data_IF_123098733598
#
_entry.id   IF_123098733598
#
_cell.length_a   1.000
_cell.length_b   1.000
_cell.length_c   1.000
_cell.angle_alpha   90.00
_cell.angle_beta   90.00
_cell.angle_gamma   90.00
#
_symmetry.space_group_name_H-M   'P 1'
#
loop_
_entity.id
_entity.type
_entity.pdbx_description
1 polymer ?
#
# COMPACT_ATOMS: atom_id res chain seq x y z
N UNK A 1 -22.69 40.93 -23.08
CA UNK A 1 -22.24 40.20 -22.19
C UNK A 1 -21.70 38.86 -22.04
N UNK A 2 -20.04 38.25 -22.89
CA UNK A 2 -19.86 36.95 -22.82
C UNK A 2 -20.38 36.57 -21.55
N UNK A 3 -20.80 35.76 -21.12
CA UNK A 3 -20.60 35.04 -19.76
C UNK A 3 -19.13 34.57 -19.75
N UNK A 4 -18.65 34.22 -18.47
CA UNK A 4 -17.50 33.67 -18.27
C UNK A 4 -17.97 32.02 -18.05
N UNK A 5 -17.86 31.00 -18.94
CA UNK A 5 -17.87 29.47 -18.72
C UNK A 5 -17.48 29.25 -17.01
N UNK A 6 -16.41 29.50 -16.46
CA UNK A 6 -16.06 29.76 -15.14
C UNK A 6 -16.75 29.94 -14.11
N UNK A 7 -17.43 30.94 -14.20
CA UNK A 7 -17.79 31.93 -13.53
C UNK A 7 -19.45 31.73 -13.26
N UNK A 8 -20.19 30.63 -13.93
CA UNK A 8 -20.97 29.92 -13.95
C UNK A 8 -21.15 28.56 -12.79
N UNK A 9 -22.47 28.24 -12.26
CA UNK A 9 -22.54 27.16 -11.33
C UNK A 9 -22.51 25.70 -12.31
N UNK A 10 -21.86 24.81 -11.85
CA UNK A 10 -21.48 23.61 -12.68
C UNK A 10 -22.70 22.99 -13.12
N UNK A 11 -23.59 23.69 -12.60
CA UNK A 11 -25.00 22.56 -12.79
C UNK A 11 -25.30 23.59 -14.20
N UNK A 12 -25.26 25.12 -13.96
CA UNK A 12 -25.44 25.62 -15.25
C UNK A 12 -24.87 25.27 -16.73
N UNK A 13 -23.05 24.92 -16.23
CA UNK A 13 -22.66 24.66 -17.41
C UNK A 13 -22.79 23.28 -17.87
N UNK A 14 -23.35 22.29 -17.29
CA UNK A 14 -24.02 21.02 -17.57
C UNK A 14 -25.12 21.33 -17.99
N UNK A 15 -26.22 21.82 -17.99
CA UNK A 15 -26.97 22.01 -18.63
C UNK A 15 -26.58 22.63 -19.91
N UNK A 16 -26.12 23.62 -20.28
CA UNK A 16 -25.30 24.08 -21.33
C UNK A 16 -24.60 23.64 -22.41
N UNK A 17 -24.08 22.40 -21.44
CA UNK A 17 -23.25 21.18 -22.34
C UNK A 17 -24.06 20.47 -23.59
N UNK A 18 -25.87 20.28 -22.43
CA UNK A 18 -26.68 19.31 -22.93
C UNK A 18 -27.80 20.18 -23.55
N UNK A 19 -28.01 21.35 -23.73
CA UNK A 19 -28.67 22.04 -24.46
C UNK A 19 -29.09 21.70 -25.81
N UNK A 20 -28.36 21.48 -26.36
CA UNK A 20 -27.94 21.34 -27.65
C UNK A 20 -27.68 22.34 -28.84
N UNK A 21 -27.03 23.56 -27.97
CA UNK A 21 -27.37 25.11 -28.42
C UNK A 21 -25.50 24.99 -29.02
N UNK A 22 -25.35 25.95 -29.37
CA UNK A 22 -23.82 25.99 -30.38
C UNK A 22 -22.78 26.33 -29.38
N UNK A 23 -23.16 26.56 -28.08
CA UNK A 23 -22.30 26.59 -26.92
C UNK A 23 -22.39 26.18 -26.01
N UNK A 24 -21.28 26.05 -24.54
CA UNK A 24 -19.88 25.17 -25.07
C UNK A 24 -19.91 24.24 -26.16
N UNK A 25 -18.79 24.13 -26.86
CA UNK A 25 -18.60 23.06 -27.65
C UNK A 25 -18.00 21.54 -27.55
N UNK A 26 -17.66 20.43 -28.47
CA UNK A 26 -17.02 19.52 -27.73
C UNK A 26 -15.66 19.52 -27.28
N UNK A 27 -15.08 20.63 -28.36
CA UNK A 27 -13.19 20.91 -27.59
C UNK A 27 -13.43 21.43 -25.80
N UNK A 28 -14.14 22.83 -25.98
CA UNK A 28 -14.74 23.08 -24.57
C UNK A 28 -14.99 21.79 -23.17
N UNK A 29 -15.63 21.08 -23.94
CA UNK A 29 -15.75 19.44 -22.91
C UNK A 29 -14.33 18.85 -22.64
N UNK A 30 -13.68 19.09 -23.81
CA UNK A 30 -12.25 18.16 -23.87
C UNK A 30 -11.29 18.87 -23.00
N UNK A 31 -11.15 20.23 -23.17
CA UNK A 31 -10.52 21.17 -22.24
C UNK A 31 -10.87 20.78 -20.74
N UNK A 32 -11.94 21.03 -20.16
CA UNK A 32 -12.63 20.77 -19.05
C UNK A 32 -12.41 19.81 -18.38
N UNK A 33 -12.17 18.47 -19.23
CA UNK A 33 -12.04 16.85 -18.88
C UNK A 33 -10.51 17.14 -17.96
N UNK A 34 -9.82 17.83 -19.52
CA UNK A 34 -8.12 17.82 -19.19
C UNK A 34 -8.01 18.78 -17.58
N UNK A 35 -8.71 19.73 -17.60
CA UNK A 35 -8.75 20.68 -16.20
C UNK A 35 -9.36 19.71 -14.69
N UNK A 36 -9.97 18.82 -15.33
CA UNK A 36 -10.69 17.78 -13.88
C UNK A 36 -9.22 16.89 -13.13
N UNK A 37 -8.85 16.33 -14.44
CA UNK A 37 -7.64 15.71 -14.21
C UNK A 37 -6.45 16.49 -13.63
N UNK A 38 -5.74 17.80 -14.02
CA UNK A 38 -4.82 18.82 -13.38
C UNK A 38 -5.19 18.70 -12.00
N UNK A 39 -6.38 18.48 -11.60
CA UNK A 39 -6.82 18.99 -10.16
C UNK A 39 -6.70 17.74 -9.38
N UNK A 40 -7.13 16.92 -9.54
CA UNK A 40 -7.06 15.32 -8.98
C UNK A 40 -5.11 14.90 -9.13
N UNK A 41 -4.46 15.59 -10.37
CA UNK A 41 -2.87 15.38 -9.69
C UNK A 41 -2.78 15.57 -8.79
N UNK A 42 -2.93 16.99 -8.51
CA UNK A 42 -2.54 18.24 -7.48
C UNK A 42 -3.13 17.59 -6.44
N UNK A 43 -3.97 17.26 -6.15
CA UNK A 43 -4.55 16.69 -4.68
C UNK A 43 -3.81 15.54 -4.79
N UNK A 44 -3.48 14.61 -5.19
CA UNK A 44 -2.76 13.68 -5.17
C UNK A 44 -1.42 13.64 -4.79
N UNK A 45 -0.75 14.77 -5.45
CA UNK A 45 0.58 15.05 -5.12
C UNK A 45 0.62 16.33 -3.94
N UNK A 46 0.08 16.70 -3.40
CA UNK A 46 -0.38 17.38 -2.26
C UNK A 46 -0.47 16.43 -1.19
N UNK A 47 -1.40 15.17 -1.15
CA UNK A 47 -1.57 14.36 -0.21
C UNK A 47 -0.04 13.71 0.68
N UNK A 48 0.45 13.64 -0.89
CA UNK A 48 1.68 12.99 -1.01
C UNK A 48 2.75 13.50 0.02
N UNK A 49 2.79 15.06 -0.04
CA UNK A 49 3.51 15.61 0.38
C UNK A 49 3.33 15.77 2.10
N UNK A 50 2.17 15.59 2.22
CA UNK A 50 1.62 15.22 3.86
C UNK A 50 2.83 14.78 4.99
N UNK A 51 2.74 15.86 5.72
CA UNK A 51 4.13 15.73 7.11
C UNK A 51 4.43 14.70 7.53
N UNK A 52 3.59 13.54 7.59
CA UNK A 52 3.01 12.31 8.53
C UNK A 52 3.74 11.63 7.38
N UNK A 53 3.46 11.68 6.11
CA UNK A 53 3.75 11.02 4.91
C UNK A 53 5.40 11.21 3.77
N UNK A 54 6.08 12.21 4.24
CA UNK A 54 6.93 13.25 3.50
C UNK A 54 7.95 12.30 3.66
N UNK A 55 7.77 11.21 4.90
CA UNK A 55 9.19 10.40 5.02
C UNK A 55 9.58 8.98 4.36
N UNK A 56 8.25 8.79 4.07
CA UNK A 56 8.00 7.30 2.60
C UNK A 56 8.17 7.87 1.24
N UNK A 57 8.38 9.35 1.01
CA UNK A 57 8.21 9.52 -0.61
C UNK A 57 9.34 10.53 -0.66
N UNK A 58 10.41 10.48 0.67
CA UNK A 58 11.41 11.14 0.01
C UNK A 58 12.32 11.41 -0.70
N UNK A 59 12.57 10.01 -1.66
CA UNK A 59 13.03 10.24 -3.10
C UNK A 59 12.35 10.51 -4.30
N UNK A 60 11.23 10.00 -4.41
CA UNK A 60 10.44 10.94 -5.53
C UNK A 60 9.73 12.21 -5.25
N UNK A 61 9.47 12.87 -4.22
CA UNK A 61 9.00 13.91 -3.59
C UNK A 61 9.13 15.56 -4.40
N UNK A 62 10.56 15.21 -4.63
CA UNK A 62 10.85 15.96 -5.33
C UNK A 62 10.67 16.09 -6.96
N UNK A 63 10.54 15.43 -7.86
CA UNK A 63 9.92 15.29 -8.73
C UNK A 63 8.61 15.15 -8.96
N UNK A 64 8.04 14.64 -8.05
CA UNK A 64 6.30 14.74 -7.96
C UNK A 64 5.94 16.92 -7.58
N UNK A 65 6.77 17.38 -6.52
CA UNK A 65 6.40 18.63 -6.85
C UNK A 65 6.81 19.78 -8.04
N UNK A 66 7.61 19.08 -8.90
CA UNK A 66 7.54 19.76 -10.39
C UNK A 66 6.76 19.28 -10.94
N UNK A 67 6.54 18.36 -11.33
CA UNK A 67 5.25 18.12 -11.64
C UNK A 67 3.76 19.32 -11.20
N UNK A 68 3.78 18.91 -9.71
CA UNK A 68 2.89 19.85 -9.61
C UNK A 68 3.19 21.88 -10.18
N UNK A 69 3.98 21.69 -9.77
CA UNK A 69 4.19 23.76 -10.14
C UNK A 69 4.09 23.54 -11.70
N UNK A 70 4.70 22.36 -12.20
CA UNK A 70 3.80 22.43 -13.76
C UNK A 70 2.46 22.62 -14.21
N UNK A 71 1.67 21.37 -13.54
CA UNK A 71 0.27 22.07 -14.01
C UNK A 71 -0.42 23.10 -13.54
N UNK A 72 0.29 23.75 -12.28
CA UNK A 72 -0.71 24.90 -11.90
C UNK A 72 -0.09 26.02 -12.49
N UNK A 73 1.14 26.36 -12.66
CA UNK A 73 1.73 27.22 -13.53
C UNK A 73 1.25 27.08 -15.02
N UNK A 74 1.20 26.32 -15.71
CA UNK A 74 1.18 26.40 -17.04
C UNK A 74 -0.42 25.67 -17.52
N UNK A 75 -0.15 23.98 -17.57
CA UNK A 75 -0.89 22.95 -18.00
C UNK A 75 -2.88 23.72 -17.64
N UNK A 76 -2.63 24.27 -16.34
CA UNK A 76 -4.04 24.32 -15.88
C UNK A 76 -4.63 25.78 -16.61
N UNK A 77 -3.37 26.45 -16.77
CA UNK A 77 -3.96 28.12 -17.16
C UNK A 77 -3.77 27.85 -18.59
N UNK A 78 -3.11 27.07 -19.30
CA UNK A 78 -3.79 26.80 -20.55
C UNK A 78 -4.34 25.93 -20.96
N UNK A 79 -4.88 25.33 -20.35
CA UNK A 79 -6.63 24.43 -20.77
C UNK A 79 -7.94 25.54 -20.22
N UNK A 80 -7.58 26.46 -19.28
CA UNK A 80 -8.53 27.30 -19.00
C UNK A 80 -8.69 28.11 -20.27
N UNK A 81 -7.80 28.58 -20.29
CA UNK A 81 -7.35 29.65 -21.52
C UNK A 81 -8.12 28.93 -23.11
N UNK A 82 -7.74 27.50 -23.45
CA UNK A 82 -7.71 27.16 -24.47
C UNK A 82 -9.40 26.91 -24.25
N UNK A 83 -10.60 26.35 -22.96
CA UNK A 83 -11.72 26.12 -22.30
C UNK A 83 -12.20 27.59 -23.17
N UNK A 84 -12.17 28.83 -22.46
CA UNK A 84 -12.85 29.79 -23.42
C UNK A 84 -12.75 30.05 -24.68
N UNK A 85 -11.48 29.74 -25.46
CA UNK A 85 -11.11 30.10 -26.75
C UNK A 85 -11.72 29.28 -27.77
N UNK A 86 -11.99 27.85 -27.33
CA UNK A 86 -12.91 27.01 -27.97
C UNK A 86 -14.48 27.30 -28.10
N UNK A 87 -14.85 27.87 -26.82
CA UNK A 87 -16.52 28.48 -26.75
C UNK A 87 -16.91 29.37 -28.28
N UNK A 88 -15.60 30.52 -27.78
CA UNK A 88 -15.72 31.71 -28.74
C UNK A 88 -15.79 31.36 -30.26
N UNK A 89 -14.59 30.39 -30.43
CA UNK A 89 -14.19 30.33 -31.81
C UNK A 89 -15.12 29.71 -32.75
N UNK A 90 -15.69 28.23 -31.56
CA UNK A 90 -16.78 27.45 -31.93
C UNK A 90 -17.98 28.46 -32.85
N UNK A 91 -18.53 29.56 -32.16
CA UNK A 91 -19.69 30.66 -32.28
C UNK A 91 -19.05 31.17 -33.62
N UNK A 92 -18.08 31.79 -34.01
CA UNK A 92 -17.44 32.19 -35.06
C UNK A 92 -17.29 31.28 -36.48
N UNK A 93 -16.89 30.47 -35.93
CA UNK A 93 -17.44 28.91 -36.92
C UNK A 93 -18.59 28.77 -38.12
N UNK A 94 -19.60 28.54 -36.69
CA UNK A 94 -20.99 28.46 -36.63
C UNK A 94 -21.49 29.86 -37.52
N UNK A 95 -21.34 31.41 -37.05
CA UNK A 95 -21.74 32.43 -37.83
C UNK A 95 -21.49 32.49 -39.37
N UNK A 96 -19.60 32.02 -39.50
CA UNK A 96 -19.44 32.11 -40.84
C UNK A 96 -19.52 30.93 -41.31
N UNK A 97 -20.76 30.05 -41.19
CA UNK A 97 -21.28 29.06 -41.84
C UNK A 97 -22.52 29.33 -42.15
N UNK A 98 -23.52 29.86 -41.30
CA UNK A 98 -24.33 30.43 -41.59
C UNK A 98 -24.50 31.80 -42.46
N UNK A 99 -23.59 32.36 -42.35
CA UNK A 99 -23.72 33.66 -43.78
C UNK A 99 -23.38 32.90 -44.59
N UNK A 100 -22.41 31.90 -45.11
CA UNK A 100 -22.08 31.42 -46.03
C UNK A 100 -23.39 30.64 -46.80
N UNK A 101 -24.29 30.20 -45.80
CA UNK A 101 -25.24 29.37 -46.40
C UNK A 101 -26.54 30.26 -46.82
N UNK A 102 -26.71 31.70 -46.39
CA UNK A 102 -27.96 32.76 -46.44
C UNK A 102 -26.96 33.43 -47.33
N UNK A 103 -26.08 33.53 -48.33
CA UNK A 103 -25.81 34.38 -49.60
C UNK A 103 -25.88 33.41 -50.67
N UNK A 104 -27.01 34.35 -51.67
CA UNK A 104 -27.65 33.82 -52.65
C UNK A 104 -26.60 34.05 -53.69
N UNK A 105 -25.94 35.16 -53.97
CA UNK A 105 -24.86 35.46 -54.99
C UNK A 105 -23.38 34.28 -54.62
N UNK A 106 -23.24 33.71 -55.89
CA UNK A 106 -22.33 32.49 -55.84
C UNK A 106 -20.60 33.31 -55.87
N UNK A 107 -20.21 34.34 -56.42
CA UNK A 107 -18.97 35.06 -56.34
C UNK A 107 -19.12 35.17 -54.13
N UNK A 108 -19.60 36.11 -53.78
CA UNK A 108 -19.75 36.47 -52.18
C UNK A 108 -19.92 35.07 -51.37
N UNK A 109 -21.32 34.17 -51.47
CA UNK A 109 -21.10 32.59 -51.32
C UNK A 109 -19.73 31.93 -51.33
N UNK A 110 -18.94 31.79 -52.31
CA UNK A 110 -17.74 31.11 -52.55
C UNK A 110 -16.56 31.92 -51.44
N UNK A 111 -16.22 33.51 -51.35
CA UNK A 111 -15.30 34.03 -50.38
C UNK A 111 -15.75 33.75 -48.67
N UNK A 112 -17.29 33.61 -48.56
CA UNK A 112 -18.04 33.72 -46.90
C UNK A 112 -17.28 32.16 -46.98
N UNK A 113 -17.19 31.08 -47.93
CA UNK A 113 -16.80 29.96 -47.62
C UNK A 113 -15.41 29.47 -47.51
N UNK A 114 -14.49 30.83 -48.07
CA UNK A 114 -13.12 30.68 -47.57
C UNK A 114 -12.92 31.18 -46.39
N UNK A 115 -13.47 32.10 -45.89
CA UNK A 115 -13.59 32.86 -44.52
C UNK A 115 -14.23 31.70 -43.42
N UNK A 116 -15.22 30.98 -43.60
CA UNK A 116 -15.18 30.16 -42.66
C UNK A 116 -14.36 28.50 -42.89
N UNK A 117 -13.53 28.15 -43.90
CA UNK A 117 -12.69 27.50 -43.65
C UNK A 117 -11.29 27.94 -43.08
N UNK A 118 -11.05 29.25 -42.83
CA UNK A 118 -9.92 29.81 -41.93
C UNK A 118 -10.22 29.88 -40.89
N UNK A 119 -11.88 30.42 -40.18
CA UNK A 119 -11.93 29.77 -38.75
C UNK A 119 -12.00 28.71 -38.47
N UNK A 120 -12.70 27.93 -39.39
CA UNK A 120 -12.59 26.19 -39.18
C UNK A 120 -10.61 25.98 -38.88
N UNK A 121 -10.10 26.44 -39.76
CA UNK A 121 -8.20 26.10 -38.90
C UNK A 121 -8.39 26.93 -37.50
N UNK A 122 -8.63 27.70 -37.38
CA UNK A 122 -8.54 27.88 -35.51
C UNK A 122 -9.20 26.61 -34.83
N UNK A 123 -10.48 26.24 -35.23
CA UNK A 123 -11.34 25.28 -34.64
C UNK A 123 -10.41 23.83 -34.18
N UNK A 124 -9.37 23.81 -35.27
CA UNK A 124 -8.39 22.86 -35.59
C UNK A 124 -7.53 22.90 -34.70
N UNK A 125 -6.47 23.93 -34.34
CA UNK A 125 -5.43 24.27 -33.90
C UNK A 125 -5.93 24.40 -32.00
N UNK A 126 -7.11 24.81 -31.95
CA UNK A 126 -7.34 24.74 -30.12
C UNK A 126 -7.51 23.35 -29.93
N UNK A 127 -8.29 22.11 -30.22
CA UNK A 127 -8.16 20.70 -29.95
C UNK A 127 -6.30 20.43 -30.45
N UNK A 128 -5.86 20.76 -30.87
CA UNK A 128 -4.73 20.17 -31.33
C UNK A 128 -3.67 20.69 -30.08
N UNK A 129 -3.98 21.85 -29.64
CA UNK A 129 -3.34 22.11 -28.16
C UNK A 129 -3.78 21.54 -27.00
N UNK A 130 -4.95 21.87 -27.13
CA UNK A 130 -5.70 20.66 -25.57
C UNK A 130 -5.29 19.38 -25.72
N UNK A 131 -5.42 18.37 -26.98
CA UNK A 131 -4.82 17.29 -27.03
C UNK A 131 -3.48 16.59 -26.86
N UNK A 132 -2.52 17.70 -26.73
CA UNK A 132 -1.11 17.92 -26.13
C UNK A 132 -0.84 17.91 -24.81
N UNK A 133 -1.09 18.63 -24.09
CA UNK A 133 -1.63 19.20 -23.40
C UNK A 133 -1.69 17.76 -21.87
N UNK A 134 -3.38 17.32 -22.77
CA UNK A 134 -3.73 16.15 -21.89
C UNK A 134 -2.68 14.53 -22.22
N UNK A 135 -1.89 14.68 -23.12
CA UNK A 135 -0.65 13.77 -23.24
C UNK A 135 -0.39 13.93 -22.00
N UNK A 136 0.38 14.93 -21.64
CA UNK A 136 0.96 15.67 -21.07
C UNK A 136 0.11 15.07 -19.29
N UNK A 137 -0.71 15.38 -19.02
CA UNK A 137 -1.38 14.93 -17.75
C UNK A 137 -1.74 13.63 -17.88
N UNK A 138 -1.67 12.69 -18.74
CA UNK A 138 -1.68 11.50 -18.68
C UNK A 138 -0.32 10.79 -18.23
N UNK A 139 0.64 11.79 -18.31
CA UNK A 139 1.85 10.57 -18.29
C UNK A 139 2.07 11.48 -16.81
N UNK A 140 2.36 12.59 -16.52
CA UNK A 140 1.20 12.67 -14.77
C UNK A 140 1.02 11.87 -14.28
N UNK A 141 -0.07 11.70 -14.65
CA UNK A 141 -0.90 11.05 -13.94
C UNK A 141 -0.74 9.23 -13.65
N UNK A 142 0.45 8.70 -14.73
CA UNK A 142 1.21 7.30 -14.87
C UNK A 142 2.36 7.56 -13.79
N UNK A 143 2.99 8.63 -13.23
CA UNK A 143 3.83 9.09 -12.25
C UNK A 143 3.61 8.64 -11.16
N UNK A 144 2.30 9.48 -10.82
CA UNK A 144 1.25 9.81 -9.96
C UNK A 144 0.60 8.30 -9.30
N UNK A 145 0.13 7.61 -10.41
CA UNK A 145 -0.64 6.35 -10.37
C UNK A 145 0.95 5.38 -9.36
N UNK A 146 1.91 5.18 -9.76
CA UNK A 146 3.09 4.61 -9.05
C UNK A 146 4.03 5.01 -7.91
N UNK A 147 3.69 6.03 -7.73
CA UNK A 147 4.99 6.70 -7.02
C UNK A 147 3.89 7.79 -5.67
N UNK A 148 3.46 8.14 -6.06
CA UNK A 148 2.21 9.06 -5.17
C UNK A 148 1.46 8.44 -4.18
N UNK A 149 0.95 8.92 -3.30
CA UNK A 149 -0.18 8.30 -2.34
C UNK A 149 -0.96 7.12 -2.63
N UNK A 150 -0.27 5.81 -1.84
CA UNK A 150 -0.69 4.64 -2.64
C UNK A 150 -2.88 4.33 -2.57
N UNK A 151 -3.23 5.47 -1.61
CA UNK A 151 -4.27 4.99 -1.06
C UNK A 151 -5.08 5.83 -2.32
N UNK A 152 -4.72 7.07 -2.22
CA UNK A 152 -5.04 7.71 -3.66
C UNK A 152 -5.30 7.79 -4.85
N UNK A 153 -4.58 6.02 -5.61
CA UNK A 153 -4.10 5.79 -6.58
C UNK A 153 -5.41 5.88 -7.36
N UNK A 154 -6.71 5.76 -6.81
CA UNK A 154 -8.09 6.00 -7.59
C UNK A 154 -8.13 7.04 -8.17
N UNK A 155 -7.97 7.93 -7.32
CA UNK A 155 -8.17 9.54 -8.15
C UNK A 155 -6.81 9.55 -9.07
N UNK A 156 -5.80 9.42 -9.29
CA UNK A 156 -4.48 9.16 -9.79
C UNK A 156 -5.28 8.41 -12.27
N UNK A 157 -5.81 7.39 -10.93
CA UNK A 157 -6.49 6.50 -12.69
C UNK A 157 -7.62 7.37 -13.52
N UNK A 158 -8.23 7.93 -12.34
CA UNK A 158 -9.21 8.94 -12.64
C UNK A 158 -8.94 9.90 -13.86
N UNK A 159 -7.95 10.81 -13.16
CA UNK A 159 -7.11 11.65 -13.77
C UNK A 159 -6.58 11.20 -15.33
N UNK A 160 -5.61 10.26 -15.12
CA UNK A 160 -5.17 9.08 -16.38
C UNK A 160 -6.66 8.96 -17.34
N UNK A 161 -7.26 8.48 -16.84
CA UNK A 161 -8.88 8.41 -17.94
C UNK A 161 -9.12 9.15 -18.45
N UNK A 162 -9.78 10.67 -17.61
CA UNK A 162 -9.97 11.62 -18.15
C UNK A 162 -8.88 12.38 -18.74
N UNK A 163 -8.03 12.17 -18.57
CA UNK A 163 -6.88 12.86 -20.23
C UNK A 163 -6.78 12.06 -21.28
N UNK A 164 -6.76 10.86 -21.43
CA UNK A 164 -7.16 9.78 -22.66
C UNK A 164 -8.52 9.94 -22.75
N UNK A 165 -9.65 10.38 -22.16
CA UNK A 165 -10.78 11.01 -23.05
C UNK A 165 -10.48 12.46 -23.28
N UNK A 166 -9.77 13.36 -22.72
CA UNK A 166 -10.15 14.71 -23.42
C UNK A 166 -9.10 14.63 -24.70
N UNK A 167 -7.77 13.60 -24.88
CA UNK A 167 -7.21 13.27 -25.98
C UNK A 167 -8.13 12.76 -27.10
N UNK A 168 -8.80 11.56 -26.73
CA UNK A 168 -10.10 11.47 -27.93
C UNK A 168 -10.72 12.21 -28.38
N UNK A 169 -11.62 12.99 -27.61
CA UNK A 169 -12.80 13.94 -27.73
C UNK A 169 -11.91 14.76 -28.97
N UNK A 170 -10.35 15.58 -28.31
CA UNK A 170 -9.89 16.26 -29.70
C UNK A 170 -9.26 15.37 -30.94
N UNK A 171 -9.14 14.41 -30.94
CA UNK A 171 -8.62 13.54 -32.29
C UNK A 171 -10.35 13.58 -33.32
N UNK A 172 -11.11 12.91 -32.31
CA UNK A 172 -12.37 13.25 -32.93
C UNK A 172 -12.73 14.59 -34.11
N UNK A 173 -12.47 15.58 -32.65
CA UNK A 173 -12.60 16.75 -33.52
C UNK A 173 -12.18 17.24 -34.82
N UNK A 174 -10.92 16.90 -34.22
CA UNK A 174 -9.80 17.01 -35.35
C UNK A 174 -9.87 16.61 -36.96
N UNK A 175 -10.11 15.45 -36.56
CA UNK A 175 -10.69 14.67 -38.03
C UNK A 175 -11.82 15.02 -38.79
N UNK A 176 -12.78 15.13 -37.68
CA UNK A 176 -14.08 15.86 -38.20
C UNK A 176 -14.22 17.30 -39.22
N UNK A 177 -13.28 17.99 -38.61
CA UNK A 177 -13.15 19.47 -39.39
C UNK A 177 -12.54 19.35 -40.30
N UNK A 178 -11.64 18.24 -40.42
CA UNK A 178 -10.47 17.72 -41.60
C UNK A 178 -11.18 17.39 -42.62
N UNK A 179 -12.70 16.96 -42.79
CA UNK A 179 -12.85 16.45 -43.96
C UNK A 179 -13.58 17.78 -44.65
N UNK A 180 -13.73 19.02 -44.35
CA UNK A 180 -14.41 20.17 -44.67
C UNK A 180 -13.20 20.78 -45.87
N UNK A 181 -12.25 20.26 -46.02
CA UNK A 181 -11.09 21.02 -46.60
C UNK A 181 -11.31 20.44 -48.09
N UNK A 182 -10.98 20.83 -49.32
CA UNK A 182 -10.46 20.98 -50.44
C UNK A 182 -9.00 20.25 -51.09
N UNK A 183 -9.00 20.21 -51.89
CA UNK A 183 -7.31 19.87 -52.67
C UNK A 183 -6.37 21.05 -52.41
N UNK A 184 -6.99 22.39 -52.47
CA UNK A 184 -6.13 23.28 -52.71
C UNK A 184 -5.60 23.97 -51.38
N UNK A 185 -6.28 23.46 -50.38
CA UNK A 185 -5.29 23.29 -48.88
C UNK A 185 -4.53 22.30 -48.50
N UNK A 186 -4.65 21.37 -49.28
CA UNK A 186 -3.67 19.79 -49.18
C UNK A 186 -2.58 19.97 -48.35
N UNK A 187 -1.66 21.71 -48.25
CA UNK A 187 -0.12 21.58 -47.77
C UNK A 187 -0.40 22.09 -46.55
N UNK A 188 -1.87 22.31 -45.86
CA UNK A 188 -1.83 22.68 -44.88
C UNK A 188 -2.86 21.59 -43.68
N UNK A 189 -3.61 20.77 -44.66
CA UNK A 189 -4.48 19.65 -44.14
C UNK A 189 -3.32 18.58 -43.89
N UNK A 190 -1.91 17.99 -45.27
CA UNK A 190 -1.43 17.08 -44.74
C UNK A 190 -0.28 17.38 -43.40
N UNK A 191 0.21 18.65 -43.36
CA UNK A 191 0.73 18.63 -41.57
C UNK A 191 0.12 18.42 -40.77
N UNK A 192 -1.42 18.51 -40.54
CA UNK A 192 -2.92 18.64 -39.48
C UNK A 192 -2.53 17.15 -39.47
N UNK A 193 -2.74 16.55 -40.65
CA UNK A 193 -2.92 14.93 -40.42
C UNK A 193 -1.69 13.97 -39.98
N UNK A 194 -0.09 14.66 -39.96
CA UNK A 194 1.01 14.19 -39.09
C UNK A 194 1.25 14.62 -38.13
N UNK A 195 0.02 15.82 -37.68
CA UNK A 195 0.41 16.05 -36.11
C UNK A 195 -0.97 15.05 -35.24
N UNK A 196 -2.15 14.61 -36.05
CA UNK A 196 -2.95 14.11 -35.31
C UNK A 196 -2.52 12.54 -35.49
N UNK A 197 -1.81 11.96 -36.59
CA UNK A 197 -1.09 10.72 -36.24
C UNK A 197 -0.38 10.89 -35.36
N UNK A 198 0.33 11.80 -34.92
CA UNK A 198 1.40 11.70 -33.78
C UNK A 198 0.39 11.64 -32.52
N UNK A 199 -0.51 12.38 -31.87
CA UNK A 199 -1.76 12.37 -30.92
C UNK A 199 -2.46 11.02 -31.20
N UNK A 200 -2.63 10.28 -31.75
CA UNK A 200 -2.93 8.67 -32.46
C UNK A 200 -2.26 8.00 -31.29
N UNK A 201 -0.95 8.16 -32.03
CA UNK A 201 -0.07 7.12 -31.40
C UNK A 201 -0.09 7.01 -29.77
N UNK A 202 0.31 8.55 -29.58
CA UNK A 202 0.12 8.82 -27.57
C UNK A 202 -1.20 8.29 -27.70
N UNK A 203 -2.38 8.27 -28.03
CA UNK A 203 -3.58 7.84 -27.41
C UNK A 203 -3.86 6.40 -27.37
N UNK A 204 -3.22 5.46 -28.46
CA UNK A 204 -2.83 4.10 -28.12
C UNK A 204 -2.56 3.84 -26.71
N UNK A 205 -1.16 3.97 -26.78
CA UNK A 205 0.14 4.00 -25.94
C UNK A 205 -0.37 4.14 -24.41
N UNK A 206 -0.95 4.86 -24.06
CA UNK A 206 -1.70 5.54 -23.13
C UNK A 206 -2.74 4.71 -22.57
N UNK A 207 -3.73 4.18 -23.78
CA UNK A 207 -4.81 3.80 -23.18
C UNK A 207 -4.36 1.94 -22.72
N UNK A 208 -3.57 1.57 -23.59
CA UNK A 208 -2.67 0.43 -23.23
C UNK A 208 -1.95 0.74 -21.80
N UNK A 209 -1.60 1.63 -21.33
CA UNK A 209 -1.14 1.67 -20.44
C UNK A 209 -2.35 2.10 -19.05
N UNK A 210 -3.03 2.41 -19.21
CA UNK A 210 -4.20 2.96 -18.18
C UNK A 210 -5.25 1.67 -18.10
N UNK A 211 -5.02 0.74 -18.82
CA UNK A 211 -5.32 -0.48 -19.14
C UNK A 211 -4.72 -1.85 -17.98
N UNK A 212 -3.53 -1.45 -17.93
CA UNK A 212 -2.53 -2.02 -17.48
C UNK A 212 -2.39 -1.95 -16.10
N UNK A 213 -2.78 -1.08 -15.83
CA UNK A 213 -3.05 0.44 -14.42
C UNK A 213 -3.77 -0.58 -13.37
N UNK A 214 -5.29 -0.55 -14.40
CA UNK A 214 -6.27 -1.36 -13.43
C UNK A 214 -6.03 -2.91 -13.34
N UNK A 215 -4.87 -3.53 -14.57
CA UNK A 215 -4.70 -4.75 -14.30
C UNK A 215 -3.90 -5.23 -12.82
N UNK A 216 -3.27 -4.09 -12.39
CA UNK A 216 -2.02 -4.34 -11.44
C UNK A 216 -2.76 -4.42 -10.28
N UNK A 217 -3.82 -3.39 -10.49
CA UNK A 217 -4.60 -3.61 -8.90
C UNK A 217 -5.61 -4.67 -8.80
N UNK A 218 -5.92 -5.39 -9.69
CA UNK A 218 -6.63 -6.70 -9.92
C UNK A 218 -5.73 -7.84 -9.30
N UNK A 219 -4.65 -7.81 -9.88
CA UNK A 219 -3.87 -8.69 -9.65
C UNK A 219 -3.55 -8.72 -8.20
N UNK A 220 -3.26 -7.65 -7.01
CA UNK A 220 -3.08 -7.03 -6.06
C UNK A 220 -4.47 -7.56 -5.00
N UNK A 221 -5.62 -7.42 -5.45
CA UNK A 221 -6.67 -8.16 -5.21
C UNK A 221 -6.64 -9.84 -5.02
N UNK A 222 -6.02 -10.27 -5.93
CA UNK A 222 -6.24 -11.53 -6.24
C UNK A 222 -5.01 -12.13 -5.51
N UNK A 223 -4.12 -11.39 -5.33
CA UNK A 223 -2.90 -12.26 -4.36
C UNK A 223 -3.31 -12.08 -2.86
N UNK A 224 -4.61 -11.04 -2.24
CA UNK A 224 -4.64 -10.68 -1.45
C UNK A 224 -5.99 -11.98 -0.68
N UNK A 225 -6.76 -12.13 -1.88
CA UNK A 225 -7.79 -13.13 -1.71
C UNK A 225 -7.68 -14.29 -1.51
N UNK A 226 -6.38 -14.65 -2.43
CA UNK A 226 -5.43 -16.01 -2.38
C UNK A 226 -5.30 -16.00 -0.70
N UNK A 227 -4.44 -15.34 -0.37
CA UNK A 227 -4.28 -15.27 1.15
C UNK A 227 -5.26 -15.14 1.83
N UNK A 228 -6.20 -14.59 1.96
CA UNK A 228 -7.36 -15.10 2.66
C UNK A 228 -8.10 -15.53 2.47
N UNK A 229 -8.61 -16.28 1.68
CA UNK A 229 -9.32 -18.21 1.27
C UNK A 229 -8.30 -19.02 1.74
N UNK A 230 -6.78 -19.00 2.10
CA UNK A 230 -6.27 -19.64 3.18
C UNK A 230 -6.41 -19.50 4.28
N UNK A 231 -6.29 -18.47 4.82
CA UNK A 231 -6.03 -17.70 6.61
C UNK A 231 -7.36 -18.40 6.95
N UNK A 232 -8.85 -17.97 6.19
CA UNK A 232 -10.27 -18.36 6.61
C UNK A 232 -10.22 -19.61 6.68
N UNK A 233 -9.83 -20.59 5.72
CA UNK A 233 -9.69 -22.10 5.85
C UNK A 233 -9.21 -22.59 6.76
N UNK A 234 -7.62 -22.24 7.50
CA UNK A 234 -7.41 -22.72 8.15
C UNK A 234 -8.11 -22.20 9.99
N UNK A 235 -8.48 -20.73 10.11
CA UNK A 235 -9.14 -20.47 11.19
C UNK A 235 -10.27 -21.06 11.18
N UNK A 236 -11.31 -21.64 10.25
CA UNK A 236 -12.39 -22.53 10.26
C UNK A 236 -12.37 -23.73 10.49
N UNK A 237 -11.45 -24.57 10.09
CA UNK A 237 -10.22 -25.75 10.74
C UNK A 237 -10.43 -25.46 12.20
N UNK A 238 -9.37 -24.86 12.77
CA UNK A 238 -8.81 -24.76 14.55
C UNK A 238 -10.77 -24.31 15.04
N UNK A 239 -11.13 -23.51 14.74
CA UNK A 239 -11.78 -23.00 14.97
C UNK A 239 -12.89 -24.04 15.81
N UNK A 240 -13.45 -24.98 14.93
CA UNK A 240 -14.50 -26.36 14.72
C UNK A 240 -13.46 -27.28 15.56
N UNK A 241 -12.73 -27.20 15.99
CA UNK A 241 -12.25 -28.09 17.05
C UNK A 241 -12.37 -28.16 18.43
N UNK A 242 -12.96 -29.14 19.09
CA UNK A 242 -13.37 -28.70 20.82
C UNK A 242 -12.29 -29.22 21.57
N UNK A 243 -11.25 -29.69 20.98
CA UNK A 243 -10.45 -29.72 21.87
C UNK A 243 -9.22 -29.28 21.37
N UNK A 244 -8.01 -28.85 22.01
CA UNK A 244 -6.81 -28.75 20.75
C UNK A 244 -5.19 -28.83 21.93
N UNK A 245 -4.39 -29.84 21.30
CA UNK A 245 -3.46 -29.98 22.08
C UNK A 245 -2.05 -28.74 21.97
N UNK A 246 -1.15 -29.36 22.06
CA UNK A 246 -0.35 -29.09 21.56
C UNK A 246 0.52 -29.11 20.53
N UNK A 247 0.25 -30.14 20.02
CA UNK A 247 0.74 -30.80 18.63
C UNK A 247 -0.32 -29.82 17.65
N UNK A 248 -1.63 -30.04 18.14
CA UNK A 248 -2.73 -29.25 16.96
C UNK A 248 -1.89 -27.83 16.98
N UNK A 249 -1.57 -27.37 18.16
CA UNK A 249 -1.40 -25.56 17.94
C UNK A 249 -0.21 -25.27 17.74
N UNK A 250 0.96 -26.36 17.51
CA UNK A 250 2.25 -26.33 17.00
C UNK A 250 1.93 -26.32 15.39
N UNK A 251 0.89 -27.30 14.58
CA UNK A 251 0.77 -27.52 13.13
C UNK A 251 -0.14 -26.30 12.79
N UNK A 252 -0.91 -25.56 13.36
CA UNK A 252 -1.82 -23.99 13.19
C UNK A 252 -0.60 -23.46 12.98
N UNK A 253 0.38 -23.05 14.14
CA UNK A 253 1.35 -21.82 14.14
C UNK A 253 2.05 -22.31 13.07
N UNK A 254 2.41 -23.48 12.54
CA UNK A 254 3.58 -23.71 11.54
C UNK A 254 2.83 -23.58 9.93
N UNK A 255 1.57 -23.92 9.61
CA UNK A 255 1.03 -23.78 8.66
C UNK A 255 0.46 -21.90 8.70
N UNK A 256 0.18 -21.33 9.67
CA UNK A 256 0.39 -19.78 9.80
C UNK A 256 1.54 -18.89 9.21
N UNK A 257 2.94 -19.36 9.51
CA UNK A 257 3.80 -19.25 9.33
C UNK A 257 4.13 -19.16 7.83
N UNK A 258 3.99 -20.56 6.99
CA UNK A 258 4.28 -20.71 6.01
C UNK A 258 3.07 -19.98 5.07
N UNK A 259 1.94 -19.86 5.65
CA UNK A 259 1.33 -18.53 4.68
C UNK A 259 1.85 -17.55 4.67
N UNK A 260 2.23 -16.91 5.61
CA UNK A 260 3.32 -15.46 6.29
C UNK A 260 4.37 -15.30 5.53
N UNK A 261 5.32 -16.26 4.83
CA UNK A 261 6.47 -17.13 4.10
C UNK A 261 5.87 -16.42 2.85
N UNK A 262 4.91 -18.03 2.25
CA UNK A 262 4.50 -17.86 0.90
C UNK A 262 4.26 -16.53 0.24
N UNK A 263 3.20 -15.67 1.36
CA UNK A 263 2.41 -14.65 0.39
C UNK A 263 3.25 -13.25 1.07
N UNK A 264 4.26 -13.24 1.10
CA UNK A 264 5.53 -12.22 1.93
C UNK A 264 5.36 -11.16 1.19
N UNK A 265 5.00 -11.12 -0.29
CA UNK A 265 5.89 -10.22 -1.53
C UNK A 265 4.34 -9.39 -1.25
N UNK A 266 3.43 -10.16 -1.10
CA UNK A 266 1.63 -9.53 -0.96
C UNK A 266 1.64 -9.04 0.63
N UNK A 267 2.21 -9.27 1.68
CA UNK A 267 2.04 -8.54 2.86
C UNK A 267 2.97 -7.79 3.58
N UNK A 268 4.43 -7.64 2.57
CA UNK A 268 5.51 -6.96 2.77
C UNK A 268 5.97 -6.46 1.43
N UNK A 269 4.77 -5.49 0.80
CA UNK A 269 5.21 -4.91 -1.26
C UNK A 269 6.36 -4.65 -1.26
N UNK A 270 6.88 -3.51 0.25
CA UNK A 270 7.94 -2.16 0.12
C UNK A 270 9.31 -2.62 0.53
N UNK A 271 9.21 -3.92 1.59
CA UNK A 271 10.09 -4.13 2.58
C UNK A 271 10.10 -6.22 2.60
N UNK A 272 10.00 -6.55 1.68
CA UNK A 272 10.26 -7.99 1.22
C UNK A 272 11.08 -8.69 2.25
N UNK A 273 10.88 -9.41 3.31
CA UNK A 273 11.78 -10.70 4.22
C UNK A 273 12.55 -11.60 3.51
N UNK A 274 13.75 -11.23 3.65
CA UNK A 274 14.39 -12.17 3.26
C UNK A 274 14.67 -13.59 3.68
N UNK A 275 14.65 -13.41 5.55
CA UNK A 275 15.21 -14.56 6.67
C UNK A 275 13.41 -14.83 6.73
N UNK A 276 12.69 -16.43 7.07
CA UNK A 276 12.26 -16.47 7.90
C UNK A 276 11.42 -15.82 8.80
N UNK A 277 12.38 -15.97 10.02
CA UNK A 277 12.71 -15.23 11.57
C UNK A 277 11.95 -13.97 10.74
N UNK A 278 12.20 -12.70 10.19
CA UNK A 278 11.27 -11.80 10.07
C UNK A 278 9.94 -11.39 9.33
N UNK A 279 9.49 -12.71 9.20
CA UNK A 279 7.85 -12.86 9.36
C UNK A 279 7.52 -13.38 10.40
N UNK A 280 8.19 -13.33 10.85
CA UNK A 280 7.17 -13.60 12.68
C UNK A 280 6.84 -12.46 13.50
N UNK A 281 6.06 -11.51 12.87
CA UNK A 281 6.04 -9.94 13.28
C UNK A 281 4.22 -10.14 13.80
N UNK A 282 3.74 -10.54 14.70
CA UNK A 282 2.50 -10.43 15.07
C UNK A 282 1.38 -9.15 15.08
N UNK A 283 2.21 -8.45 15.27
CA UNK A 283 1.53 -7.16 14.35
C UNK A 283 0.97 -7.03 13.01
N UNK A 284 1.63 -7.27 12.31
CA UNK A 284 1.47 -7.44 10.62
C UNK A 284 0.95 -8.60 10.15
N UNK A 285 0.98 -9.71 11.08
CA UNK A 285 -0.39 -11.03 10.67
C UNK A 285 -1.98 -10.12 11.20
N UNK A 286 -1.79 -9.83 12.22
CA UNK A 286 -3.20 -9.24 12.87
C UNK A 286 -3.74 -8.07 11.43
N UNK A 287 -2.62 -7.36 10.69
CA UNK A 287 -2.80 -6.19 10.43
C UNK A 287 -3.41 -6.61 8.53
N UNK A 288 -2.50 -7.67 7.63
CA UNK A 288 -2.64 -7.93 6.79
C UNK A 288 -3.17 -9.50 6.51
N UNK A 289 -3.06 -10.29 7.49
CA UNK A 289 -3.88 -11.58 7.21
C UNK A 289 -5.01 -12.04 8.03
N UNK A 290 -5.27 -11.25 9.26
CA UNK A 290 -6.58 -11.36 10.13
C UNK A 290 -7.76 -10.01 9.85
N UNK A 291 -7.21 -8.89 9.35
CA UNK A 291 -7.81 -7.52 9.13
C UNK A 291 -8.18 -7.23 10.40
N UNK A 292 -7.47 -7.04 11.49
CA UNK A 292 -7.45 -6.23 12.68
C UNK A 292 -6.69 -5.01 12.60
N UNK A 293 -7.42 -4.06 13.32
CA UNK A 293 -6.68 -3.18 13.38
C UNK A 293 -5.67 -3.41 15.02
N UNK A 294 -4.52 -2.86 14.68
CA UNK A 294 -3.34 -2.90 15.68
C UNK A 294 -2.71 -1.40 16.49
N UNK A 295 -3.23 -1.49 17.62
CA UNK A 295 -2.41 -0.08 18.06
C UNK A 295 -1.60 -0.78 19.19
N UNK A 296 -0.67 -0.22 19.54
CA UNK A 296 0.55 0.43 21.06
C UNK A 296 -0.43 1.74 21.27
N UNK A 297 -1.17 1.79 22.69
CA UNK A 297 -1.44 2.69 23.32
C UNK A 297 -0.76 2.86 24.79
N UNK A 298 -0.72 3.68 25.11
CA UNK A 298 -0.27 4.22 26.76
C UNK A 298 -1.21 3.50 28.15
N UNK A 299 -2.80 3.75 27.48
CA UNK A 299 -3.74 3.48 28.56
C UNK A 299 -4.55 2.66 28.15
N UNK A 300 -4.78 1.21 28.01
CA UNK A 300 -5.55 -0.10 27.89
C UNK A 300 -7.03 -0.09 29.01
N UNK A 301 -6.32 0.44 30.16
CA UNK A 301 -7.02 0.18 31.68
C UNK A 301 -6.38 -0.33 32.42
N UNK A 302 -7.06 -0.49 33.87
CA UNK A 302 -6.64 -1.03 34.80
C UNK A 302 -7.55 -1.79 35.46
N UNK A 303 -7.36 -2.98 35.50
CA UNK A 303 -8.04 -4.01 35.93
C UNK A 303 -8.13 -4.24 37.79
N UNK A 304 -9.24 -4.06 38.53
CA UNK A 304 -9.23 -4.44 40.01
C UNK A 304 -9.31 -5.58 40.52
N UNK A 305 -8.43 -6.07 41.11
CA UNK A 305 -8.92 -7.77 41.66
C UNK A 305 -8.03 -7.55 42.94
N UNK A 306 -9.46 -7.77 44.10
CA UNK A 306 -8.62 -8.06 45.25
C UNK A 306 -8.02 -7.33 46.46
N UNK A 307 -8.32 -5.69 46.06
CA UNK A 307 -7.46 -3.98 46.12
C UNK A 307 -5.84 -4.03 45.44
N UNK A 308 -5.87 -4.87 44.30
CA UNK A 308 -4.67 -4.77 43.76
C UNK A 308 -5.17 -3.89 42.35
N UNK A 309 -4.62 -2.44 41.93
CA UNK A 309 -4.48 -2.21 40.53
C UNK A 309 -3.80 -2.60 39.88
N UNK A 310 -4.23 -3.90 38.76
CA UNK A 310 -3.02 -4.30 37.84
C UNK A 310 -3.27 -3.72 36.61
N UNK A 311 -2.04 -2.95 35.72
CA UNK A 311 -2.46 -2.37 34.17
C UNK A 311 -2.24 -3.73 33.82
N UNK A 312 -3.12 -3.33 32.30
CA UNK A 312 -3.37 -4.46 31.86
C UNK A 312 -2.75 -4.19 30.18
N UNK A 313 -2.00 -5.75 29.90
CA UNK A 313 -0.43 -5.57 29.10
C UNK A 313 -1.18 -5.88 27.59
N UNK A 314 -2.19 -6.60 27.38
CA UNK A 314 -2.95 -6.67 26.28
C UNK A 314 -4.52 -6.75 26.25
N UNK A 315 -5.33 -6.11 25.27
CA UNK A 315 -6.44 -6.63 24.76
C UNK A 315 -6.93 -6.91 24.11
N UNK A 316 -7.84 -7.94 23.21
CA UNK A 316 -8.32 -8.04 21.71
C UNK A 316 -9.87 -7.66 22.18
N UNK A 317 -10.23 -7.31 21.19
CA UNK A 317 -11.96 -7.84 20.63
C UNK A 317 -12.13 -8.10 19.85
N UNK A 318 -12.52 -9.43 19.51
CA UNK A 318 -12.49 -10.16 18.03
C UNK A 318 -13.70 -9.87 16.97
N UNK A 319 -14.73 -9.28 18.11
CA UNK A 319 -16.08 -8.46 17.36
C UNK A 319 -15.91 -7.41 16.53
N UNK A 320 -14.80 -6.65 17.17
CA UNK A 320 -14.70 -4.61 16.46
C UNK A 320 -13.62 -4.97 15.77
N UNK A 321 -12.47 -6.13 16.11
CA UNK A 321 -11.33 -6.50 15.42
C UNK A 321 -10.25 -5.48 15.47
N UNK A 322 -10.14 -4.84 17.01
CA UNK A 322 -9.48 -4.24 17.51
C UNK A 322 -8.54 -5.33 18.69
N UNK A 323 -7.04 -4.88 18.65
CA UNK A 323 -5.76 -4.75 18.88
C UNK A 323 -5.41 -3.95 19.59
N UNK A 324 -4.97 -4.01 21.16
CA UNK A 324 -4.26 -3.12 21.26
C UNK A 324 -3.03 -3.60 22.86
N UNK A 325 -2.01 -3.53 22.48
CA UNK A 325 -0.69 -3.32 23.17
C UNK A 325 -0.12 -2.25 24.14
N UNK A 326 0.35 -2.47 25.29
CA UNK A 326 0.34 -1.69 26.00
C UNK A 326 1.57 -1.07 25.82
N UNK A 327 2.42 0.41 25.41
CA UNK A 327 3.51 0.75 25.74
C UNK A 327 4.21 0.94 26.47
N UNK A 328 3.95 0.59 27.53
CA UNK A 328 4.99 0.75 28.80
C UNK A 328 5.91 -0.47 28.95
N UNK A 329 5.38 -1.43 28.49
CA UNK A 329 6.34 -2.23 28.64
C UNK A 329 8.04 -2.70 27.61
N UNK A 330 8.71 -3.00 27.83
CA UNK A 330 9.87 -3.49 26.88
C UNK A 330 9.55 -3.91 25.51
N UNK A 331 10.08 -4.06 24.10
CA UNK A 331 9.99 -4.34 23.59
C UNK A 331 9.50 -5.94 23.00
N UNK A 332 10.35 -7.05 23.80
CA UNK A 332 10.00 -8.24 24.13
C UNK A 332 8.96 -8.60 24.50
N UNK A 333 9.00 -8.15 25.39
CA UNK A 333 7.26 -8.21 26.33
C UNK A 333 6.03 -7.80 25.10
N UNK A 334 6.16 -6.48 25.03
CA UNK A 334 5.02 -6.15 23.95
C UNK A 334 4.67 -7.31 22.97
N UNK A 335 5.77 -7.69 21.60
CA UNK A 335 5.91 -8.89 21.30
C UNK A 335 5.42 -10.12 21.56
N UNK A 336 6.10 -10.40 22.61
CA UNK A 336 5.24 -11.91 23.60
C UNK A 336 3.79 -11.50 23.80
N UNK A 337 3.32 -10.06 24.05
CA UNK A 337 1.89 -9.98 24.58
C UNK A 337 1.29 -10.05 23.54
N UNK A 338 1.90 -9.08 21.77
CA UNK A 338 0.88 -9.03 20.88
C UNK A 338 0.75 -10.88 20.25
N UNK A 339 2.10 -11.94 19.78
CA UNK A 339 1.77 -13.04 20.29
C UNK A 339 0.36 -13.66 20.62
N UNK A 340 0.16 -13.88 21.68
CA UNK A 340 -0.33 -14.46 22.70
C UNK A 340 -2.22 -13.87 22.03
N UNK A 341 -2.05 -12.68 22.05
CA UNK A 341 -3.60 -11.77 21.48
C UNK A 341 -4.00 -12.34 20.15
N UNK A 342 -2.65 -13.18 19.33
CA UNK A 342 -2.64 -13.60 17.87
C UNK A 342 -3.39 -15.03 18.09
N UNK A 343 -2.69 -15.89 19.15
CA UNK A 343 -3.26 -16.74 19.46
C UNK A 343 -4.97 -17.02 19.80
N UNK A 344 -5.33 -16.13 21.01
CA UNK A 344 -6.26 -16.05 20.90
C UNK A 344 -7.07 -15.51 19.71
N UNK A 345 -7.10 -14.49 18.68
CA UNK A 345 -7.77 -14.21 17.42
C UNK A 345 -7.88 -15.63 16.41
N UNK A 346 -6.57 -16.90 16.50
CA UNK A 346 -6.54 -17.46 15.68
C UNK A 346 -7.17 -19.13 16.44
N UNK A 347 -7.04 -19.02 17.46
CA UNK A 347 -7.52 -20.47 18.27
C UNK A 347 -9.11 -20.54 18.56
N UNK A 348 -9.14 -19.22 19.19
CA UNK A 348 -10.19 -18.93 20.27
C UNK A 348 -11.48 -17.67 19.38
N UNK A 349 -12.92 -18.16 19.96
CA UNK A 349 -14.05 -17.57 19.57
C UNK A 349 -14.87 -16.66 20.51
N UNK A 350 -14.01 -16.16 21.59
CA UNK A 350 -14.84 -15.82 22.84
C UNK A 350 -14.50 -14.17 22.39
N UNK A 351 -15.57 -12.69 22.79
CA UNK A 351 -15.49 -11.60 21.76
C UNK A 351 -14.40 -10.67 22.14
N UNK A 352 -14.09 -10.72 24.07
CA UNK A 352 -13.30 -9.35 24.45
C UNK A 352 -12.66 -10.54 25.29
N UNK A 353 -11.44 -10.37 25.11
CA UNK A 353 -10.14 -10.98 26.43
C UNK A 353 -9.26 -9.98 26.91
N UNK A 354 -8.37 -10.48 27.96
CA UNK A 354 -8.10 -9.51 28.63
C UNK A 354 -6.94 -9.91 29.22
N UNK A 355 -5.74 -9.47 28.92
CA UNK A 355 -4.60 -10.43 29.52
C UNK A 355 -3.89 -9.66 31.26
N UNK A 356 -4.12 -9.88 32.04
CA UNK A 356 -3.70 -9.08 33.62
C UNK A 356 -2.56 -9.25 33.22
N UNK A 357 -1.51 -9.66 33.62
CA UNK A 357 0.18 -9.95 33.28
C UNK A 357 1.02 -10.21 32.48
N UNK A 358 2.23 -9.64 31.84
CA UNK A 358 3.23 -9.94 31.75
C UNK A 358 4.21 -11.29 32.20
N UNK A 359 4.40 -12.33 31.33
CA UNK A 359 5.09 -13.43 31.85
C UNK A 359 6.88 -13.49 31.75
N UNK A 360 7.12 -12.59 33.42
CA UNK A 360 8.60 -12.51 33.41
C UNK A 360 9.15 -13.31 34.04
N UNK A 361 8.70 -14.88 34.12
CA UNK A 361 8.99 -15.63 34.69
C UNK A 361 9.18 -16.09 35.86
N UNK A 362 8.26 -15.49 36.37
CA UNK A 362 7.93 -15.71 38.43
C UNK A 362 6.68 -16.75 37.76
N UNK A 363 6.76 -17.61 38.86
CA UNK A 363 5.39 -18.40 38.97
C UNK A 363 4.18 -18.36 39.38
N UNK A 364 3.16 -18.54 38.58
CA UNK A 364 1.72 -17.46 38.53
C UNK A 364 1.17 -18.23 39.45
N UNK A 365 0.79 -17.77 40.25
CA UNK A 365 -0.15 -18.26 41.66
C UNK A 365 -1.77 -18.27 41.41
N UNK A 366 -1.95 -19.48 40.34
CA UNK A 366 -3.53 -19.13 40.20
C UNK A 366 -3.40 -20.30 38.97
N UNK A 367 -5.21 -20.72 39.33
CA UNK A 367 -5.75 -21.66 37.86
C UNK A 367 -6.15 -21.05 37.09
N UNK A 368 -5.06 -21.05 36.09
CA UNK A 368 -5.47 -20.57 34.49
C UNK A 368 -6.09 -20.83 33.71
N UNK A 369 -7.19 -20.77 32.96
CA UNK A 369 -8.48 -21.38 32.17
C UNK A 369 -7.48 -21.87 30.96
N UNK A 370 -7.57 -22.69 30.19
CA UNK A 370 -7.01 -23.17 29.21
C UNK A 370 -6.87 -22.30 28.21
N UNK A 371 -7.41 -21.55 27.71
CA UNK A 371 -7.49 -20.41 26.21
C UNK A 371 -6.37 -19.85 27.06
N UNK A 372 -5.86 -19.64 28.07
CA UNK A 372 -4.82 -18.43 28.54
C UNK A 372 -3.17 -19.45 28.25
N UNK A 373 -3.61 -20.86 28.40
CA UNK A 373 -2.30 -21.74 27.95
C UNK A 373 -1.84 -22.12 26.65
N UNK A 374 -3.15 -22.52 25.80
CA UNK A 374 -3.24 -22.59 24.70
C UNK A 374 -2.44 -21.10 23.72
N UNK A 375 -3.04 -19.72 24.34
CA UNK A 375 -2.50 -18.55 24.05
C UNK A 375 -0.65 -18.32 24.28
N UNK A 376 -0.57 -18.71 25.41
CA UNK A 376 0.59 -18.77 25.40
C UNK A 376 1.83 -19.81 24.71
N UNK A 377 0.92 -20.93 24.68
CA UNK A 377 1.71 -21.91 23.51
C UNK A 377 1.83 -21.65 22.49
N UNK A 378 0.80 -20.91 21.85
CA UNK A 378 0.74 -20.37 20.45
C UNK A 378 1.77 -19.42 20.41
N UNK A 379 1.79 -18.21 21.55
CA UNK A 379 3.07 -17.36 21.65
C UNK A 379 4.72 -17.76 21.21
N UNK A 380 4.65 -18.31 22.28
CA UNK A 380 5.90 -19.20 22.36
C UNK A 380 6.08 -20.29 20.68
N UNK A 381 5.79 -21.03 20.12
CA UNK A 381 5.56 -21.44 19.11
C UNK A 381 5.45 -20.60 17.57
N UNK A 382 5.13 -19.68 18.00
CA UNK A 382 4.33 -18.14 17.01
C UNK A 382 5.92 -17.64 16.80
N UNK A 383 6.91 -17.32 18.13
CA UNK A 383 8.11 -16.53 18.02
C UNK A 383 9.31 -17.55 17.75
N UNK A 384 9.05 -18.46 18.27
CA UNK A 384 10.35 -19.21 18.47
C UNK A 384 9.67 -20.79 18.34
N UNK A 385 9.68 -20.93 16.95
CA UNK A 385 9.36 -22.00 15.94
C UNK A 385 10.41 -23.07 15.88
N UNK A 386 10.12 -24.28 16.61
CA UNK A 386 10.90 -25.25 16.75
C UNK A 386 12.10 -25.36 15.52
N UNK A 387 11.93 -25.35 14.30
CA UNK A 387 13.01 -26.05 13.49
C UNK A 387 14.02 -24.93 13.03
N UNK A 388 13.24 -23.22 13.13
CA UNK A 388 14.04 -22.31 13.17
C UNK A 388 15.16 -22.09 14.50
N UNK A 389 14.69 -22.62 15.70
CA UNK A 389 15.42 -22.45 16.60
C UNK A 389 16.36 -23.39 16.71
N UNK A 390 15.86 -25.22 16.20
CA UNK A 390 16.97 -25.62 16.45
C UNK A 390 17.88 -25.34 14.86
N UNK A 391 17.72 -24.73 13.82
CA UNK A 391 18.94 -24.44 12.88
C UNK A 391 19.40 -23.31 13.35
N UNK A 392 19.03 -22.28 13.68
CA UNK A 392 19.85 -21.33 14.49
C UNK A 392 21.13 -21.63 15.22
N UNK A 393 20.29 -22.86 16.33
CA UNK A 393 21.23 -22.71 17.50
C UNK A 393 22.57 -23.93 17.20
N UNK A 394 21.97 -24.34 16.32
CA UNK A 394 23.21 -25.38 15.45
C UNK A 394 23.87 -24.52 14.75
N UNK A 395 23.82 -23.42 14.35
CA UNK A 395 24.92 -22.50 13.35
C UNK A 395 25.32 -21.04 14.49
N UNK A 396 25.04 -21.66 15.39
CA UNK A 396 25.49 -20.82 16.59
C UNK A 396 26.69 -21.03 17.55
N UNK A 397 25.83 -22.37 17.78
CA UNK A 397 26.52 -23.72 19.11
C UNK A 397 27.31 -24.78 18.48
N UNK A 398 27.30 -24.83 16.88
CA UNK A 398 28.07 -25.88 16.47
C UNK A 398 27.71 -27.25 16.50
N UNK A 399 26.63 -27.00 17.18
CA UNK A 399 26.06 -28.47 17.96
C UNK A 399 24.62 -29.11 17.67
N UNK A 400 24.00 -29.59 17.97
CA UNK A 400 22.45 -30.37 17.97
C UNK A 400 22.06 -30.47 19.50
N UNK A 401 23.16 -30.33 20.47
CA UNK A 401 22.90 -30.45 21.53
C UNK A 401 24.11 -30.22 22.22
N UNK A 402 23.52 -28.90 23.29
CA UNK A 402 24.63 -28.55 23.88
C UNK A 402 25.03 -29.34 25.38
N UNK A 403 26.37 -29.74 25.68
CA UNK A 403 26.14 -30.47 26.73
C UNK A 403 28.18 -29.51 27.32
N UNK A 404 27.65 -30.26 28.80
CA UNK A 404 28.95 -28.83 29.30
C UNK A 404 30.19 -30.14 29.30
N UNK A 405 30.89 -29.83 28.56
CA UNK A 405 32.85 -30.25 28.65
C UNK A 405 33.56 -28.95 28.58
N UNK A 406 34.82 -29.46 28.77
CA UNK A 406 36.54 -28.72 28.96
C UNK A 406 36.23 -27.97 27.19
N UNK A 407 35.69 -28.30 26.36
CA UNK A 407 36.19 -28.16 25.11
C UNK A 407 34.85 -26.50 25.01
N UNK A 408 33.28 -27.30 25.53
CA UNK A 408 32.28 -26.27 24.93
C UNK A 408 32.14 -25.29 26.14
N UNK A 409 32.97 -25.64 27.27
CA UNK A 409 33.40 -24.60 28.46
C UNK A 409 34.34 -23.29 27.72
N UNK A 410 35.56 -23.93 26.85
CA UNK A 410 36.75 -22.96 26.57
C UNK A 410 35.80 -22.21 25.50
N UNK A 411 35.43 -22.76 24.28
CA UNK A 411 34.08 -21.79 23.56
C UNK A 411 33.58 -20.96 23.58
N UNK A 412 32.74 -21.14 24.71
CA UNK A 412 31.90 -20.08 25.54
C UNK A 412 32.49 -19.26 26.52
N UNK A 413 33.25 -19.48 27.17
CA UNK A 413 33.96 -18.42 27.83
C UNK A 413 35.16 -18.13 27.90
N UNK A 414 36.09 -18.83 27.40
CA UNK A 414 37.33 -18.79 27.03
C UNK A 414 38.41 -19.64 28.44
N UNK A 415 37.57 -20.42 29.27
CA UNK A 415 38.40 -21.06 30.23
C UNK A 415 38.11 -22.43 30.49
N UNK A 416 38.42 -22.97 30.40
CA UNK A 416 39.05 -24.49 29.83
C UNK A 416 38.28 -25.29 30.83
N UNK A 417 37.42 -24.72 32.04
CA UNK A 417 37.02 -25.74 32.92
C UNK A 417 35.59 -25.86 33.17
N UNK A 418 35.22 -27.38 33.00
CA UNK A 418 33.80 -27.41 32.59
C UNK A 418 33.39 -27.23 33.87
N UNK A 419 33.56 -27.61 35.00
CA UNK A 419 33.28 -27.45 36.70
C UNK A 419 33.04 -26.05 37.11
N UNK A 420 33.90 -24.98 36.72
CA UNK A 420 33.55 -23.78 36.32
C UNK A 420 32.30 -23.15 35.99
N UNK A 421 32.52 -23.51 34.27
CA UNK A 421 31.37 -23.37 33.96
C UNK A 421 30.07 -24.25 34.41
N UNK A 422 29.50 -25.33 34.94
CA UNK A 422 28.63 -26.27 35.99
C UNK A 422 28.36 -24.94 36.88
N UNK A 423 29.87 -24.94 37.75
CA UNK A 423 28.98 -23.55 39.39
C UNK A 423 28.54 -22.35 38.80
N UNK A 424 29.06 -21.57 37.94
CA UNK A 424 28.41 -20.69 37.16
C UNK A 424 26.86 -20.97 36.87
N UNK A 425 26.45 -21.63 36.60
CA UNK A 425 25.62 -21.80 35.84
C UNK A 425 24.40 -22.30 36.76
N UNK A 426 24.68 -23.28 38.09
CA UNK A 426 24.05 -23.87 38.59
C UNK A 426 23.13 -25.07 38.47
N UNK A 427 22.52 -25.11 37.39
CA UNK A 427 21.48 -25.92 36.85
C UNK A 427 21.22 -25.49 35.13
N UNK A 428 20.32 -26.71 34.76
CA UNK A 428 19.72 -26.51 33.16
C UNK A 428 19.23 -24.96 32.95
N UNK A 429 18.79 -24.37 34.06
CA UNK A 429 17.80 -22.93 33.48
C UNK A 429 19.13 -21.69 33.19
N UNK A 430 20.17 -22.11 34.25
CA UNK A 430 21.15 -21.03 34.53
C UNK A 430 22.38 -21.01 32.97
N UNK A 431 22.23 -22.56 32.50
CA UNK A 431 22.68 -22.87 31.21
C UNK A 431 22.30 -22.35 30.24
N UNK A 432 20.85 -22.82 29.74
CA UNK A 432 19.91 -22.25 29.10
C UNK A 432 19.96 -20.65 28.87
N UNK A 433 19.67 -19.93 30.31
CA UNK A 433 19.80 -18.07 30.51
C UNK A 433 21.44 -18.21 29.23
N UNK A 434 22.25 -18.56 30.33
CA UNK A 434 23.53 -18.05 29.62
C UNK A 434 23.51 -18.35 28.23
N UNK A 435 23.46 -19.25 27.39
CA UNK A 435 23.36 -19.62 26.08
C UNK A 435 22.22 -18.97 25.24
N UNK A 436 21.33 -18.87 25.70
CA UNK A 436 20.03 -17.83 25.61
C UNK A 436 20.76 -16.11 24.77
N UNK A 437 21.45 -15.97 25.93
CA UNK A 437 21.88 -14.39 26.06
C UNK A 437 23.40 -14.07 25.62
N UNK A 438 24.00 -15.41 26.01
CA UNK A 438 25.05 -15.15 24.75
C UNK A 438 25.35 -14.34 23.11
N UNK A 439 26.13 -13.83 23.53
CA UNK A 439 26.72 -13.05 21.88
C UNK A 439 28.25 -12.84 21.23
N UNK A 440 28.52 -14.68 22.55
CA UNK A 440 29.84 -15.23 21.62
C UNK A 440 29.90 -16.33 21.78
N UNK A 441 30.99 -17.23 20.44
CA UNK A 441 31.20 -18.64 20.57
C UNK A 441 32.42 -19.02 19.78
N UNK A 442 32.95 -19.98 20.00
CA UNK A 442 34.16 -20.48 19.21
C UNK A 442 34.60 -18.65 18.56
N UNK A 443 35.33 -17.60 19.39
CA UNK A 443 35.95 -16.31 18.87
C UNK A 443 34.87 -15.33 18.27
N UNK A 444 33.75 -16.16 17.61
CA UNK A 444 32.51 -15.34 16.60
C UNK A 444 32.19 -14.91 17.68
N UNK A 445 31.58 -13.48 17.01
CA UNK A 445 30.40 -12.98 18.02
C UNK A 445 29.24 -12.69 16.88
N UNK A 446 27.96 -12.61 17.73
CA UNK A 446 26.60 -12.51 16.43
C UNK A 446 25.55 -12.20 17.88
N UNK A 447 24.81 -11.68 17.10
CA UNK A 447 23.23 -11.52 18.03
C UNK A 447 23.10 -12.59 18.32
N UNK A 448 22.61 -12.50 19.97
CA UNK A 448 22.10 -13.89 20.75
C UNK A 448 21.22 -13.93 20.19
N UNK A 449 20.76 -15.40 20.42
CA UNK A 449 19.75 -16.27 19.66
C UNK A 449 17.77 -15.89 20.21
N UNK A 450 18.26 -15.17 21.98
CA UNK A 450 16.94 -14.78 22.21
C UNK A 450 16.81 -13.12 21.62
N UNK A 451 17.94 -11.91 21.13
CA UNK A 451 17.65 -11.36 20.10
C UNK A 451 17.12 -11.55 18.85
N UNK A 452 17.79 -12.16 18.30
CA UNK A 452 17.26 -12.86 16.82
C UNK A 452 16.10 -12.62 16.26
N UNK A 453 15.28 -13.72 17.72
CA UNK A 453 13.74 -14.20 17.77
C UNK A 453 13.07 -13.42 18.24
N UNK A 454 13.72 -11.70 18.70
CA UNK A 454 12.95 -10.55 19.11
C UNK A 454 12.23 -11.21 20.18
N UNK A 455 12.47 -11.91 21.65
CA UNK A 455 11.89 -12.84 22.61
C UNK A 455 12.73 -12.06 23.69
N UNK A 456 12.61 -12.06 25.16
CA UNK A 456 13.58 -11.84 26.08
C UNK A 456 14.45 -13.39 26.35
N UNK A 457 15.42 -13.23 27.19
CA UNK A 457 16.01 -14.06 27.30
C UNK A 457 15.27 -15.17 28.22
N UNK A 458 15.06 -14.73 28.77
CA UNK A 458 13.83 -16.30 29.32
C UNK A 458 13.24 -16.84 28.99
N UNK A 459 12.59 -16.10 27.95
CA UNK A 459 11.59 -17.14 27.26
C UNK A 459 12.13 -17.82 26.16
N UNK A 460 13.34 -17.69 25.86
CA UNK A 460 14.42 -18.31 25.42
C UNK A 460 15.24 -19.27 25.72
N UNK A 461 15.25 -19.50 26.69
CA UNK A 461 16.01 -20.59 27.86
C UNK A 461 14.96 -21.32 27.87
N UNK A 462 13.63 -20.98 28.33
CA UNK A 462 12.54 -21.87 27.88
C UNK A 462 12.56 -22.68 26.89
N UNK A 463 12.58 -22.20 25.68
CA UNK A 463 11.92 -22.84 24.93
C UNK A 463 13.61 -23.44 24.46
N UNK A 464 14.67 -23.53 24.53
CA UNK A 464 15.86 -24.35 24.67
C UNK A 464 15.69 -25.23 25.27
N UNK A 465 15.42 -25.58 26.53
CA UNK A 465 14.64 -26.48 27.38
C UNK A 465 13.94 -27.23 26.69
N UNK A 466 12.56 -26.70 26.32
CA UNK A 466 11.32 -27.17 25.98
C UNK A 466 11.76 -28.16 24.26
N UNK A 467 13.08 -27.67 23.83
CA UNK A 467 13.08 -28.36 22.33
C UNK A 467 14.72 -29.56 23.06
N UNK A 468 14.83 -29.71 24.06
CA UNK A 468 15.53 -30.80 24.70
C UNK A 468 17.14 -30.44 24.08
N UNK A 469 17.49 -29.20 23.40
CA UNK A 469 18.58 -28.82 23.22
C UNK A 469 19.85 -28.67 24.07
N UNK A 470 20.08 -28.85 25.25
CA UNK A 470 20.63 -28.63 26.20
C UNK A 470 20.68 -29.28 27.12
N UNK A 471 21.56 -29.94 27.58
CA UNK A 471 21.93 -30.87 28.22
C UNK A 471 22.95 -30.56 29.75
N UNK A 472 22.69 -30.94 30.77
CA UNK A 472 23.59 -29.75 32.15
C UNK A 472 24.41 -30.77 32.93
#
# INVERSE_FOLDING_TARGET
>A
MEVNLLDITTEELLEKFGAGNHKPGSGSAAAFQGMLSAKLLVTVISLTNEEKRRHKYKIILPQLLVKDNDIQERIFPDLTRLFHEDAIQFGRTITAREERDNEVDLFKNNKLGRTALDELKVSIEIPLSIGKLCIELAEISELVFESGFQSARGDSQVALSGSIAGLAGCLSIIQLNLLSFGSDEYFWTSKIIVEAKKLKSRYQELNESATAKIESLEKEVDSKAKLYNKVDKLLKRVKSKSKLNNTDIQEVVSELQNLMWIHKNTIWPSNTPGDPTKVLMPSTVFRKALGFKYSLTSDIGVLERDNEYTEIAGLIDQKDKIVLISSGYDDNIQNFTAAHELGHAVLHTQTIMHRDRPINGTTITGKRSLQEIQADKFATYFLMPSKLVQQIFRELFLTNKFVINDNTAFLLTNDSSADKLKNRCKNLRGLALKLASTERYNDQSFLSIAKLFNVSTTAMAIRLEELELIEF
#
